data_IF_538606317116
#
_entry.id   IF_538606317116
#
_cell.length_a   1.000
_cell.length_b   1.000
_cell.length_c   1.000
_cell.angle_alpha   90.00
_cell.angle_beta   90.00
_cell.angle_gamma   90.00
#
_symmetry.space_group_name_H-M   'P 1'
#
loop_
_entity.id
_entity.type
_entity.pdbx_description
1 polymer ?
2 branched ?
3 branched ?
4 non-polymer ?
5 non-polymer ?
#
# COMPACT_ATOMS: atom_id res chain seq x y z
C UNK A 1 -22.45 -7.08 -24.31
N UNK A 2 -22.53 -5.76 -24.37
CA UNK A 2 -22.72 -4.92 -23.19
C UNK A 2 -22.93 -5.74 -21.91
N UNK A 3 -21.85 -5.98 -21.16
CA UNK A 3 -21.92 -6.76 -19.90
C UNK A 3 -21.97 -5.90 -18.63
N UNK A 4 -22.03 -4.58 -18.81
CA UNK A 4 -22.09 -3.62 -17.70
C UNK A 4 -22.67 -2.30 -18.19
N UNK A 5 -21.87 -1.24 -18.15
CA UNK A 5 -22.21 0.07 -18.74
C UNK A 5 -20.96 0.93 -18.96
N UNK A 6 -20.96 1.75 -20.00
CA UNK A 6 -19.84 2.65 -20.30
C UNK A 6 -20.27 4.13 -20.42
N UNK A 7 -19.49 5.02 -19.80
CA UNK A 7 -19.77 6.47 -19.82
C UNK A 7 -18.52 7.33 -20.01
N UNK A 8 -18.62 8.65 -19.73
CA UNK A 8 -17.45 9.54 -19.83
C UNK A 8 -16.35 9.15 -18.86
N UNK A 9 -16.69 8.98 -17.59
CA UNK A 9 -15.70 8.63 -16.57
C UNK A 9 -16.15 7.55 -15.58
N UNK A 10 -16.86 6.54 -16.09
CA UNK A 10 -17.36 5.42 -15.25
C UNK A 10 -17.65 4.11 -16.00
N UNK A 11 -17.55 3.00 -15.27
CA UNK A 11 -17.94 1.67 -15.74
C UNK A 11 -18.61 0.91 -14.60
N UNK A 12 -19.88 0.61 -14.78
CA UNK A 12 -20.67 -0.09 -13.78
C UNK A 12 -21.00 -1.49 -14.31
N UNK A 13 -20.35 -2.53 -13.73
CA UNK A 13 -20.39 -3.91 -14.26
C UNK A 13 -21.74 -4.60 -14.11
N UNK A 14 -22.79 -3.94 -14.59
CA UNK A 14 -24.14 -4.47 -14.52
C UNK A 14 -24.94 -4.04 -15.74
N UNK A 15 -25.60 -5.01 -16.37
CA UNK A 15 -26.31 -4.81 -17.63
C UNK A 15 -27.42 -3.76 -17.50
N UNK A 16 -27.20 -2.58 -18.10
CA UNK A 16 -28.21 -1.50 -18.14
C UNK A 16 -29.39 -1.90 -19.03
N UNK A 17 -29.65 -3.21 -19.08
CA UNK A 17 -30.76 -3.79 -19.85
C UNK A 17 -32.12 -3.49 -19.19
N UNK A 18 -32.06 -3.20 -17.89
CA UNK A 18 -33.22 -2.77 -17.12
C UNK A 18 -33.29 -1.24 -17.06
N UNK A 19 -32.22 -0.60 -17.51
CA UNK A 19 -32.15 0.86 -17.54
C UNK A 19 -32.14 1.42 -16.13
N UNK A 20 -31.79 0.57 -15.18
CA UNK A 20 -31.69 0.97 -13.77
C UNK A 20 -30.32 1.59 -13.45
N UNK A 21 -29.34 1.32 -14.32
CA UNK A 21 -27.96 1.73 -14.09
C UNK A 21 -27.79 3.24 -14.24
N UNK A 22 -27.20 3.82 -13.20
CA UNK A 22 -26.84 5.24 -13.17
C UNK A 22 -25.32 5.41 -13.04
N UNK A 23 -24.87 6.65 -13.06
CA UNK A 23 -23.47 7.00 -12.79
C UNK A 23 -23.21 7.07 -11.26
N UNK A 24 -22.02 6.59 -10.82
CA UNK A 24 -21.64 6.64 -9.41
C UNK A 24 -21.27 8.05 -8.94
N UNK A 25 -21.45 9.03 -9.83
CA UNK A 25 -21.25 10.43 -9.49
C UNK A 25 -22.58 11.10 -9.24
N UNK A 26 -23.67 10.47 -9.71
CA UNK A 26 -24.99 11.08 -9.64
C UNK A 26 -25.98 10.41 -8.67
N UNK A 27 -26.00 9.09 -8.63
CA UNK A 27 -27.08 8.39 -7.92
C UNK A 27 -26.60 7.18 -7.12
N UNK A 28 -27.43 6.69 -6.16
CA UNK A 28 -27.10 5.50 -5.35
C UNK A 28 -27.15 4.21 -6.16
N UNK A 29 -26.03 3.49 -6.16
CA UNK A 29 -25.89 2.26 -6.92
C UNK A 29 -26.47 1.06 -6.15
N UNK A 30 -27.41 1.33 -5.24
CA UNK A 30 -28.03 0.30 -4.42
C UNK A 30 -28.49 -0.91 -5.23
N UNK A 31 -28.83 -0.67 -6.50
CA UNK A 31 -29.26 -1.71 -7.44
C UNK A 31 -28.18 -2.73 -7.76
N UNK A 32 -26.92 -2.39 -7.49
CA UNK A 32 -25.78 -3.24 -7.81
C UNK A 32 -25.67 -4.44 -6.89
N UNK A 33 -26.34 -4.36 -5.73
CA UNK A 33 -26.41 -5.46 -4.77
C UNK A 33 -27.44 -5.17 -3.67
N UNK A 34 -26.99 -5.20 -2.43
CA UNK A 34 -27.87 -5.06 -1.28
C UNK A 34 -27.38 -3.97 -0.32
N UNK A 35 -28.29 -3.11 0.18
CA UNK A 35 -28.04 -2.12 1.22
C UNK A 35 -27.12 -2.60 2.36
N UNK A 36 -27.44 -3.73 2.98
CA UNK A 36 -26.66 -4.27 4.10
C UNK A 36 -25.20 -4.50 3.73
N UNK A 37 -24.95 -4.78 2.45
CA UNK A 37 -23.60 -4.96 1.95
C UNK A 37 -22.85 -3.65 1.88
N UNK A 38 -23.56 -2.53 1.65
CA UNK A 38 -22.93 -1.22 1.57
C UNK A 38 -22.50 -0.69 2.93
N UNK A 39 -23.46 -0.55 3.84
CA UNK A 39 -23.15 -0.15 5.22
C UNK A 39 -22.38 -1.26 5.96
N UNK A 40 -21.99 -2.29 5.21
CA UNK A 40 -21.07 -3.32 5.67
C UNK A 40 -19.63 -2.85 5.44
N UNK A 41 -19.41 -2.21 4.30
CA UNK A 41 -18.11 -1.72 3.89
C UNK A 41 -17.74 -0.42 4.61
N UNK A 42 -18.73 0.46 4.76
CA UNK A 42 -18.57 1.68 5.54
C UNK A 42 -18.21 1.38 7.00
N UNK A 43 -18.73 0.27 7.52
CA UNK A 43 -18.44 -0.20 8.87
C UNK A 43 -17.04 -0.80 8.94
N UNK A 44 -16.51 -1.18 7.78
CA UNK A 44 -15.17 -1.73 7.64
C UNK A 44 -14.16 -0.62 7.38
N UNK A 45 -14.60 0.46 6.74
CA UNK A 45 -13.75 1.64 6.53
C UNK A 45 -13.42 2.32 7.84
N UNK A 46 -14.44 2.46 8.68
CA UNK A 46 -14.29 3.09 9.98
C UNK A 46 -13.32 2.30 10.84
N UNK A 47 -13.54 0.99 10.92
CA UNK A 47 -12.66 0.11 11.70
C UNK A 47 -11.22 0.19 11.25
N UNK A 48 -11.01 0.27 9.94
CA UNK A 48 -9.67 0.47 9.36
C UNK A 48 -9.10 1.80 9.82
N UNK A 49 -9.79 2.89 9.48
CA UNK A 49 -9.46 4.20 10.01
C UNK A 49 -9.17 4.09 11.50
N UNK A 50 -9.88 3.19 12.19
CA UNK A 50 -9.88 3.17 13.66
C UNK A 50 -8.77 2.44 14.39
N UNK A 51 -8.22 1.43 13.74
CA UNK A 51 -7.03 0.81 14.26
C UNK A 51 -5.83 1.47 13.61
N UNK A 52 -6.04 2.02 12.41
CA UNK A 52 -4.99 2.70 11.65
C UNK A 52 -4.56 4.03 12.23
N UNK A 53 -5.48 4.99 12.25
CA UNK A 53 -5.21 6.30 12.84
C UNK A 53 -4.36 6.21 14.11
N UNK A 54 -4.83 5.48 15.15
CA UNK A 54 -4.10 5.59 16.41
C UNK A 54 -2.80 4.78 16.48
N UNK A 55 -2.67 3.72 15.68
CA UNK A 55 -1.45 2.93 15.69
C UNK A 55 -0.37 3.53 14.79
N UNK A 56 -0.77 4.28 13.77
CA UNK A 56 0.17 4.94 12.86
C UNK A 56 0.74 6.24 13.42
N UNK A 57 -0.16 7.08 13.94
CA UNK A 57 0.23 8.27 14.69
C UNK A 57 1.09 7.86 15.87
N UNK A 58 0.63 6.86 16.62
CA UNK A 58 1.38 6.34 17.77
C UNK A 58 2.74 5.80 17.33
N UNK A 59 2.80 5.20 16.15
CA UNK A 59 4.08 4.81 15.53
C UNK A 59 4.96 6.06 15.44
N UNK A 60 4.42 7.09 14.79
CA UNK A 60 5.09 8.39 14.71
C UNK A 60 5.41 8.95 16.10
N UNK A 61 4.41 8.98 16.97
CA UNK A 61 4.52 9.52 18.35
C UNK A 61 5.63 8.86 19.15
N UNK A 62 5.87 7.57 18.93
CA UNK A 62 6.93 6.87 19.65
C UNK A 62 8.31 7.23 19.10
N UNK A 63 8.45 7.19 17.77
CA UNK A 63 9.72 7.52 17.10
C UNK A 63 10.08 8.97 17.38
N UNK A 64 9.07 9.84 17.34
CA UNK A 64 9.18 11.22 17.79
C UNK A 64 9.95 11.32 19.12
N UNK A 65 9.32 10.86 20.21
CA UNK A 65 9.86 11.01 21.57
C UNK A 65 11.23 10.33 21.74
N UNK A 66 11.42 9.22 21.05
CA UNK A 66 12.57 8.37 21.32
C UNK A 66 13.77 8.62 20.40
N UNK A 67 14.81 9.19 21.00
CA UNK A 67 16.00 9.60 20.26
C UNK A 67 16.90 8.43 19.83
N UNK A 68 16.71 7.25 20.42
CA UNK A 68 17.51 6.07 20.06
C UNK A 68 16.96 5.37 18.80
N UNK A 69 15.76 5.78 18.39
CA UNK A 69 15.17 5.31 17.15
C UNK A 69 15.53 6.24 15.99
N UNK A 70 16.79 6.14 15.55
CA UNK A 70 17.30 6.94 14.41
C UNK A 70 18.05 6.07 13.39
N UNK A 71 17.66 4.80 13.31
CA UNK A 71 18.34 3.82 12.46
C UNK A 71 17.60 3.63 11.11
N UNK A 72 18.19 2.86 10.16
CA UNK A 72 17.54 2.60 8.87
C UNK A 72 16.10 2.11 9.00
N UNK A 73 15.89 1.20 9.96
CA UNK A 73 14.64 0.48 10.17
C UNK A 73 13.51 1.34 10.77
N UNK A 74 13.86 2.12 11.79
CA UNK A 74 12.92 3.05 12.41
C UNK A 74 12.44 4.07 11.40
N UNK A 75 13.35 4.52 10.55
CA UNK A 75 13.08 5.51 9.50
C UNK A 75 12.00 5.06 8.53
N UNK A 76 12.30 3.98 7.82
CA UNK A 76 11.41 3.50 6.77
C UNK A 76 10.00 3.32 7.29
N UNK A 77 9.87 2.83 8.52
CA UNK A 77 8.55 2.56 9.12
C UNK A 77 7.80 3.80 9.60
N UNK A 78 8.55 4.79 10.11
CA UNK A 78 7.99 6.10 10.47
C UNK A 78 7.43 6.73 9.20
N UNK A 79 8.21 6.63 8.14
CA UNK A 79 7.76 6.95 6.80
C UNK A 79 6.42 6.27 6.47
N UNK A 80 6.36 4.95 6.66
CA UNK A 80 5.18 4.13 6.36
C UNK A 80 3.97 4.55 7.16
N UNK A 81 4.19 4.85 8.43
CA UNK A 81 3.13 5.35 9.30
C UNK A 81 2.46 6.56 8.65
N UNK A 82 3.28 7.48 8.14
CA UNK A 82 2.81 8.68 7.45
C UNK A 82 2.11 8.31 6.13
N UNK A 83 2.60 7.26 5.47
CA UNK A 83 1.98 6.75 4.25
C UNK A 83 0.60 6.18 4.55
N UNK A 84 0.50 5.50 5.70
CA UNK A 84 -0.73 4.90 6.17
C UNK A 84 -1.76 5.95 6.55
N UNK A 85 -1.38 6.83 7.47
CA UNK A 85 -2.27 7.89 7.96
C UNK A 85 -2.88 8.72 6.83
N UNK A 86 -2.07 8.99 5.80
CA UNK A 86 -2.54 9.71 4.64
C UNK A 86 -3.67 8.96 3.93
N UNK A 87 -3.53 7.64 3.84
CA UNK A 87 -4.64 6.82 3.36
C UNK A 87 -5.82 6.97 4.30
N UNK A 88 -5.56 6.82 5.60
CA UNK A 88 -6.59 6.90 6.65
C UNK A 88 -7.43 8.19 6.58
N UNK A 89 -6.77 9.33 6.40
CA UNK A 89 -7.45 10.64 6.37
C UNK A 89 -7.89 11.10 4.97
N UNK A 90 -7.06 10.84 3.97
CA UNK A 90 -7.35 11.28 2.62
C UNK A 90 -8.14 10.25 1.85
N UNK A 91 -7.54 9.08 1.69
CA UNK A 91 -8.14 8.01 0.90
C UNK A 91 -9.32 7.33 1.56
N UNK A 92 -9.30 7.25 2.88
CA UNK A 92 -10.30 6.45 3.62
C UNK A 92 -11.57 7.20 3.98
N UNK A 93 -11.45 8.38 4.59
CA UNK A 93 -12.63 9.19 4.90
C UNK A 93 -13.43 9.52 3.64
N UNK A 94 -12.78 9.45 2.48
CA UNK A 94 -13.47 9.68 1.23
C UNK A 94 -14.32 8.45 0.92
N UNK A 95 -13.72 7.26 1.03
CA UNK A 95 -14.42 5.99 0.73
C UNK A 95 -15.50 5.61 1.76
N UNK A 96 -15.21 5.86 3.04
CA UNK A 96 -16.17 5.73 4.13
C UNK A 96 -17.50 6.39 3.77
N UNK A 97 -17.49 7.73 3.76
CA UNK A 97 -18.62 8.55 3.30
C UNK A 97 -19.28 7.97 2.06
N UNK A 98 -18.46 7.48 1.13
CA UNK A 98 -18.93 6.95 -0.12
C UNK A 98 -19.73 5.65 0.07
N UNK A 99 -19.31 4.81 1.02
CA UNK A 99 -20.03 3.57 1.30
C UNK A 99 -21.39 3.80 1.95
N UNK A 100 -21.49 4.84 2.79
CA UNK A 100 -22.71 5.13 3.53
C UNK A 100 -23.79 5.86 2.74
N UNK A 101 -23.50 6.27 1.51
CA UNK A 101 -24.51 6.88 0.64
C UNK A 101 -24.65 6.10 -0.65
N UNK A 102 -23.75 5.14 -0.85
CA UNK A 102 -23.79 4.27 -2.01
C UNK A 102 -23.39 4.94 -3.30
N UNK A 103 -22.47 5.91 -3.22
CA UNK A 103 -21.86 6.56 -4.40
C UNK A 103 -20.96 7.75 -4.06
N UNK A 104 -20.10 8.13 -5.01
CA UNK A 104 -19.27 9.34 -4.89
C UNK A 104 -20.12 10.60 -5.06
N UNK A 105 -20.60 11.10 -3.92
CA UNK A 105 -21.38 12.33 -3.88
C UNK A 105 -20.43 13.52 -4.01
N UNK A 106 -19.19 13.31 -3.55
CA UNK A 106 -18.13 14.30 -3.63
C UNK A 106 -17.60 14.46 -5.05
N UNK A 107 -18.24 13.78 -5.99
CA UNK A 107 -17.96 13.94 -7.40
C UNK A 107 -16.64 13.31 -7.82
N UNK A 108 -16.22 13.60 -9.05
CA UNK A 108 -15.01 13.03 -9.66
C UNK A 108 -13.76 13.34 -8.85
N UNK A 109 -13.66 14.58 -8.37
CA UNK A 109 -12.52 15.01 -7.57
C UNK A 109 -12.39 14.20 -6.26
N UNK A 110 -13.52 13.67 -5.78
CA UNK A 110 -13.51 12.74 -4.65
C UNK A 110 -12.82 11.45 -5.05
N UNK A 111 -13.18 10.94 -6.22
CA UNK A 111 -12.62 9.70 -6.77
C UNK A 111 -11.13 9.87 -7.02
N UNK A 112 -10.67 11.11 -7.16
CA UNK A 112 -9.24 11.35 -7.16
C UNK A 112 -8.68 10.98 -5.79
N UNK A 113 -8.96 11.84 -4.80
CA UNK A 113 -8.42 11.68 -3.44
C UNK A 113 -8.40 10.22 -2.95
N UNK A 114 -9.59 9.70 -2.63
CA UNK A 114 -9.77 8.31 -2.24
C UNK A 114 -8.75 7.39 -2.92
N UNK A 115 -8.74 7.44 -4.25
CA UNK A 115 -7.94 6.57 -5.09
C UNK A 115 -6.48 6.94 -5.17
N UNK A 116 -6.18 8.20 -4.89
CA UNK A 116 -4.81 8.65 -4.92
C UNK A 116 -4.03 8.06 -3.75
N UNK A 117 -4.42 8.47 -2.54
CA UNK A 117 -3.73 8.05 -1.31
C UNK A 117 -3.64 6.53 -1.21
N UNK A 118 -4.76 5.85 -1.52
CA UNK A 118 -4.82 4.39 -1.53
C UNK A 118 -3.86 3.75 -2.54
N UNK A 119 -3.56 4.47 -3.63
CA UNK A 119 -2.51 4.06 -4.59
C UNK A 119 -1.17 4.49 -4.06
N UNK A 120 -1.16 5.58 -3.32
CA UNK A 120 0.08 6.10 -2.77
C UNK A 120 0.56 5.17 -1.66
N UNK A 121 -0.22 5.06 -0.58
CA UNK A 121 0.17 4.26 0.59
C UNK A 121 0.54 2.81 0.31
N UNK A 122 0.01 2.27 -0.79
CA UNK A 122 0.29 0.91 -1.20
C UNK A 122 1.60 0.79 -1.96
N UNK A 123 1.96 1.85 -2.69
CA UNK A 123 3.19 1.92 -3.50
C UNK A 123 4.40 2.38 -2.71
N UNK A 124 4.23 3.40 -1.87
CA UNK A 124 5.23 3.76 -0.89
C UNK A 124 5.67 2.50 -0.17
N UNK A 125 4.67 1.75 0.33
CA UNK A 125 4.87 0.44 0.99
C UNK A 125 5.70 -0.54 0.15
N UNK A 126 5.57 -0.43 -1.17
CA UNK A 126 6.33 -1.27 -2.09
C UNK A 126 7.77 -0.78 -2.18
N UNK A 127 7.94 0.49 -2.56
CA UNK A 127 9.29 1.04 -2.75
C UNK A 127 10.11 1.04 -1.47
N UNK A 128 9.46 1.34 -0.35
CA UNK A 128 10.13 1.26 0.94
C UNK A 128 10.70 -0.13 1.19
N UNK A 129 9.93 -1.17 0.86
CA UNK A 129 10.41 -2.55 0.90
C UNK A 129 11.64 -2.72 0.04
N UNK A 130 11.67 -2.01 -1.07
CA UNK A 130 12.80 -2.06 -1.99
C UNK A 130 14.04 -1.58 -1.24
N UNK A 131 13.98 -0.35 -0.75
CA UNK A 131 15.05 0.23 0.07
C UNK A 131 15.49 -0.74 1.18
N UNK A 132 14.51 -1.25 1.92
CA UNK A 132 14.72 -2.21 3.00
C UNK A 132 15.50 -3.45 2.58
N UNK A 133 15.13 -4.00 1.42
CA UNK A 133 15.78 -5.20 0.89
C UNK A 133 17.27 -4.96 0.70
N UNK A 134 17.63 -3.79 0.17
CA UNK A 134 19.02 -3.44 -0.15
C UNK A 134 19.86 -3.05 1.07
N UNK A 135 19.22 -2.40 2.05
CA UNK A 135 19.91 -2.01 3.28
C UNK A 135 20.44 -3.26 3.98
N UNK A 136 19.55 -4.24 4.16
CA UNK A 136 19.90 -5.55 4.74
C UNK A 136 20.95 -6.26 3.90
N UNK A 137 20.86 -6.04 2.60
CA UNK A 137 21.83 -6.53 1.66
C UNK A 137 23.18 -5.91 2.01
N UNK A 138 23.26 -4.58 2.00
CA UNK A 138 24.51 -3.86 2.28
C UNK A 138 25.08 -4.15 3.69
N UNK A 139 24.20 -4.24 4.69
CA UNK A 139 24.65 -4.41 6.09
C UNK A 139 25.01 -5.85 6.45
N UNK A 140 24.44 -6.83 5.74
CA UNK A 140 24.70 -8.24 6.03
C UNK A 140 25.61 -8.89 4.98
N UNK A 141 25.36 -8.61 3.70
CA UNK A 141 26.25 -9.08 2.64
C UNK A 141 27.47 -8.17 2.53
N UNK A 142 27.33 -6.96 3.06
CA UNK A 142 28.38 -5.92 3.03
C UNK A 142 29.32 -6.05 1.81
N UNK A 143 28.75 -5.94 0.59
CA UNK A 143 29.44 -6.38 -0.63
C UNK A 143 30.41 -5.35 -1.24
N UNK A 144 30.05 -4.06 -1.16
CA UNK A 144 30.92 -2.96 -1.59
C UNK A 144 31.99 -2.73 -0.53
N UNK A 145 32.95 -1.85 -0.85
CA UNK A 145 34.09 -1.54 0.03
C UNK A 145 33.65 -0.91 1.36
N UNK A 146 34.63 -0.58 2.21
CA UNK A 146 34.38 0.10 3.49
C UNK A 146 33.35 1.25 3.35
N UNK A 147 32.13 1.00 3.80
CA UNK A 147 30.99 1.92 3.63
C UNK A 147 30.14 1.99 4.90
N UNK A 148 29.30 3.03 4.99
CA UNK A 148 28.32 3.15 6.06
C UNK A 148 26.93 3.48 5.48
N UNK A 149 25.97 2.58 5.72
CA UNK A 149 24.55 2.90 5.60
C UNK A 149 24.15 3.47 6.97
N UNK A 150 24.18 4.81 7.06
CA UNK A 150 23.86 5.53 8.30
C UNK A 150 22.70 6.49 8.13
N UNK A 151 22.67 7.53 8.96
CA UNK A 151 21.60 8.53 8.98
C UNK A 151 21.27 9.18 7.63
N UNK A 152 22.29 9.39 6.80
CA UNK A 152 22.18 10.17 5.56
C UNK A 152 21.39 9.48 4.45
N UNK A 153 21.63 8.16 4.31
CA UNK A 153 20.95 7.36 3.30
C UNK A 153 19.49 7.07 3.67
N UNK A 154 19.25 6.98 4.99
CA UNK A 154 17.90 6.77 5.52
C UNK A 154 16.94 7.92 5.16
N UNK A 155 17.48 9.10 4.81
CA UNK A 155 16.68 10.21 4.30
C UNK A 155 16.69 10.25 2.76
N UNK A 156 17.70 9.62 2.17
CA UNK A 156 17.75 9.46 0.72
C UNK A 156 16.72 8.43 0.28
N UNK A 157 16.49 7.45 1.15
CA UNK A 157 15.59 6.32 0.90
C UNK A 157 14.10 6.57 1.10
N UNK A 158 13.74 7.21 2.21
CA UNK A 158 12.37 7.70 2.43
C UNK A 158 11.97 8.64 1.28
N UNK A 159 12.92 9.47 0.85
CA UNK A 159 12.73 10.44 -0.26
C UNK A 159 12.67 9.78 -1.63
N UNK A 160 13.25 8.59 -1.76
CA UNK A 160 13.18 7.81 -2.99
C UNK A 160 11.81 7.15 -3.17
N UNK A 161 11.23 6.71 -2.06
CA UNK A 161 9.96 5.96 -2.05
C UNK A 161 8.76 6.83 -2.40
N UNK A 162 8.68 8.02 -1.79
CA UNK A 162 7.68 9.03 -2.15
C UNK A 162 7.77 9.36 -3.63
N UNK A 163 9.01 9.53 -4.10
CA UNK A 163 9.34 9.86 -5.49
C UNK A 163 8.75 8.89 -6.52
N UNK A 164 8.71 7.61 -6.16
CA UNK A 164 8.30 6.54 -7.05
C UNK A 164 6.89 6.00 -6.73
N UNK A 165 6.27 6.55 -5.68
CA UNK A 165 4.85 6.35 -5.42
C UNK A 165 4.04 7.50 -6.03
N UNK A 166 4.64 8.70 -6.05
CA UNK A 166 4.08 9.86 -6.75
C UNK A 166 4.25 9.72 -8.26
N UNK A 167 5.25 8.93 -8.65
CA UNK A 167 5.47 8.57 -10.05
C UNK A 167 4.34 7.68 -10.57
N UNK A 168 3.69 6.94 -9.67
CA UNK A 168 2.59 6.05 -10.05
C UNK A 168 1.20 6.61 -9.70
N UNK A 169 1.04 7.08 -8.47
CA UNK A 169 -0.27 7.55 -7.99
C UNK A 169 -0.76 8.85 -8.63
N UNK A 170 0.16 9.67 -9.13
CA UNK A 170 -0.18 11.03 -9.57
C UNK A 170 -0.44 11.22 -11.07
N UNK A 171 0.28 10.49 -11.94
CA UNK A 171 0.00 10.58 -13.38
C UNK A 171 -1.48 10.49 -13.84
N UNK A 172 -2.33 9.69 -13.15
CA UNK A 172 -3.77 9.74 -13.48
C UNK A 172 -4.48 11.06 -13.16
N UNK A 173 -3.93 11.84 -12.22
CA UNK A 173 -4.49 13.13 -11.79
C UNK A 173 -4.48 14.21 -12.88
N UNK A 174 -3.42 14.22 -13.68
CA UNK A 174 -3.18 15.29 -14.66
C UNK A 174 -3.57 14.94 -16.10
N UNK A 175 -3.12 13.78 -16.59
CA UNK A 175 -3.46 13.37 -17.95
C UNK A 175 -2.98 12.00 -18.41
N UNK A 176 -2.51 11.15 -17.49
CA UNK A 176 -2.08 9.81 -17.86
C UNK A 176 -2.84 8.72 -17.09
N UNK A 177 -3.82 8.12 -17.78
CA UNK A 177 -4.86 7.29 -17.16
C UNK A 177 -5.72 8.11 -16.19
N UNK A 178 -6.68 7.47 -15.53
CA UNK A 178 -7.53 8.17 -14.57
C UNK A 178 -7.92 7.33 -13.38
N UNK A 179 -8.39 8.02 -12.34
CA UNK A 179 -8.98 7.35 -11.19
C UNK A 179 -10.47 7.18 -11.38
N UNK A 180 -10.87 5.91 -11.34
CA UNK A 180 -12.20 5.48 -11.75
C UNK A 180 -12.77 4.50 -10.70
N UNK A 181 -14.08 4.60 -10.40
CA UNK A 181 -14.79 3.74 -9.43
C UNK A 181 -14.66 2.24 -9.65
N UNK A 182 -14.76 1.48 -8.57
CA UNK A 182 -14.39 0.05 -8.58
C UNK A 182 -15.40 -0.89 -7.92
N UNK A 183 -15.82 -1.92 -8.66
CA UNK A 183 -16.68 -2.98 -8.13
C UNK A 183 -18.00 -2.47 -7.60
N UNK A 184 -18.09 -2.29 -6.29
CA UNK A 184 -19.26 -1.67 -5.70
C UNK A 184 -19.19 -0.15 -5.85
N UNK A 185 -18.26 0.28 -6.71
CA UNK A 185 -18.02 1.69 -7.08
C UNK A 185 -17.48 2.57 -5.94
N UNK A 186 -17.74 2.13 -4.71
CA UNK A 186 -17.35 2.84 -3.50
C UNK A 186 -15.84 3.11 -3.44
N UNK A 187 -15.04 2.09 -3.77
CA UNK A 187 -13.60 2.26 -3.92
C UNK A 187 -13.32 2.77 -5.34
N UNK A 188 -12.23 3.54 -5.48
CA UNK A 188 -11.74 4.03 -6.78
C UNK A 188 -10.30 3.59 -6.99
N UNK A 189 -9.93 3.35 -8.24
CA UNK A 189 -8.58 2.91 -8.62
C UNK A 189 -8.24 3.23 -10.06
N UNK A 190 -7.15 2.64 -10.57
CA UNK A 190 -6.70 2.91 -11.95
C UNK A 190 -7.72 2.42 -13.00
N UNK A 191 -7.77 3.12 -14.14
CA UNK A 191 -8.62 2.75 -15.26
C UNK A 191 -8.00 1.60 -16.06
N UNK A 192 -8.41 0.37 -15.72
CA UNK A 192 -8.00 -0.79 -16.49
C UNK A 192 -9.09 -1.22 -17.45
N UNK A 193 -10.35 -0.92 -17.08
CA UNK A 193 -11.58 -1.49 -17.68
C UNK A 193 -11.89 -1.02 -19.09
N UNK A 194 -11.29 0.11 -19.47
CA UNK A 194 -11.50 0.74 -20.77
C UNK A 194 -10.18 1.15 -21.41
N UNK A 195 -10.18 1.29 -22.74
CA UNK A 195 -9.06 1.97 -23.40
C UNK A 195 -8.96 3.47 -23.07
N UNK A 196 -10.04 4.23 -23.28
CA UNK A 196 -10.03 5.71 -23.26
C UNK A 196 -8.71 6.29 -23.74
N UNK A 197 -8.64 6.56 -25.03
CA UNK A 197 -7.40 6.90 -25.74
C UNK A 197 -6.85 8.30 -25.44
N UNK A 198 -7.76 9.21 -25.11
CA UNK A 198 -7.43 10.61 -24.82
C UNK A 198 -6.63 10.79 -23.51
N UNK A 199 -6.33 9.68 -22.83
CA UNK A 199 -5.54 9.68 -21.56
C UNK A 199 -4.38 8.68 -21.58
N UNK A 200 -4.37 7.78 -22.57
CA UNK A 200 -3.34 6.73 -22.71
C UNK A 200 -3.39 5.69 -21.57
N UNK A 201 -4.55 5.03 -21.41
CA UNK A 201 -4.74 4.06 -20.31
C UNK A 201 -4.11 2.69 -20.58
N UNK A 202 -3.56 2.54 -21.79
CA UNK A 202 -2.90 1.31 -22.18
C UNK A 202 -1.44 1.36 -21.78
N UNK A 203 -0.78 2.45 -22.16
CA UNK A 203 0.63 2.68 -21.83
C UNK A 203 0.84 2.85 -20.34
N UNK A 204 -0.10 3.54 -19.69
CA UNK A 204 0.00 3.77 -18.25
C UNK A 204 -0.01 2.46 -17.49
N UNK A 205 -1.01 1.62 -17.77
CA UNK A 205 -1.20 0.37 -17.05
C UNK A 205 0.03 -0.54 -17.16
N UNK A 206 0.42 -0.86 -18.40
CA UNK A 206 1.62 -1.65 -18.64
C UNK A 206 2.75 -1.12 -17.75
N UNK A 207 3.11 0.15 -17.94
CA UNK A 207 4.11 0.82 -17.12
C UNK A 207 3.83 0.60 -15.62
N UNK A 208 2.58 0.80 -15.22
CA UNK A 208 2.18 0.79 -13.81
C UNK A 208 2.47 -0.55 -13.18
N UNK A 209 2.21 -1.61 -13.93
CA UNK A 209 2.58 -2.95 -13.51
C UNK A 209 4.08 -3.12 -13.58
N UNK A 210 4.65 -2.82 -14.74
CA UNK A 210 6.07 -3.04 -15.00
C UNK A 210 6.92 -2.28 -13.97
N UNK A 211 6.86 -0.96 -14.03
CA UNK A 211 7.71 -0.14 -13.19
C UNK A 211 7.39 -0.32 -11.72
N UNK A 212 6.10 -0.39 -11.40
CA UNK A 212 5.67 -0.28 -10.02
C UNK A 212 5.06 -1.54 -9.44
N UNK A 213 5.37 -2.67 -10.07
CA UNK A 213 5.05 -3.98 -9.49
C UNK A 213 6.15 -4.97 -9.80
N UNK A 214 6.30 -5.30 -11.08
CA UNK A 214 7.25 -6.33 -11.51
C UNK A 214 8.66 -6.00 -11.01
N UNK A 215 9.20 -4.87 -11.48
CA UNK A 215 10.57 -4.44 -11.18
C UNK A 215 10.90 -4.44 -9.69
N UNK A 216 10.14 -3.70 -8.86
CA UNK A 216 10.46 -3.64 -7.44
C UNK A 216 10.55 -5.02 -6.81
N UNK A 217 9.77 -5.98 -7.34
CA UNK A 217 9.77 -7.35 -6.84
C UNK A 217 11.04 -8.10 -7.22
N UNK A 218 11.52 -7.88 -8.44
CA UNK A 218 12.75 -8.52 -8.91
C UNK A 218 13.95 -8.02 -8.11
N UNK A 219 13.91 -6.75 -7.73
CA UNK A 219 14.94 -6.14 -6.88
C UNK A 219 14.88 -6.73 -5.47
N UNK A 220 13.67 -6.83 -4.92
CA UNK A 220 13.44 -7.41 -3.59
C UNK A 220 13.69 -8.92 -3.56
N UNK A 221 13.41 -9.59 -4.69
CA UNK A 221 13.79 -10.97 -4.89
C UNK A 221 15.31 -11.10 -5.05
N UNK A 222 15.91 -10.09 -5.70
CA UNK A 222 17.36 -10.03 -5.91
C UNK A 222 18.11 -9.95 -4.57
N UNK A 223 17.81 -8.92 -3.80
CA UNK A 223 18.38 -8.72 -2.46
C UNK A 223 18.17 -9.96 -1.58
N UNK A 224 17.08 -10.66 -1.82
CA UNK A 224 16.79 -11.94 -1.18
C UNK A 224 17.83 -12.98 -1.59
N UNK A 225 18.07 -13.08 -2.90
CA UNK A 225 18.99 -14.09 -3.46
C UNK A 225 20.41 -14.05 -2.95
N UNK A 226 20.84 -12.87 -2.52
CA UNK A 226 22.18 -12.68 -1.97
C UNK A 226 22.22 -13.00 -0.48
N UNK A 227 21.11 -12.73 0.21
CA UNK A 227 20.98 -13.00 1.64
C UNK A 227 20.87 -14.49 1.96
N UNK A 228 20.24 -15.23 1.06
CA UNK A 228 20.22 -16.69 1.10
C UNK A 228 21.66 -17.20 0.93
N UNK A 229 22.37 -16.56 0.00
CA UNK A 229 23.77 -16.86 -0.30
C UNK A 229 24.70 -16.48 0.87
N UNK A 230 24.52 -15.28 1.41
CA UNK A 230 25.35 -14.79 2.51
C UNK A 230 25.26 -15.68 3.75
N UNK A 231 24.09 -15.72 4.39
CA UNK A 231 23.89 -16.46 5.66
C UNK A 231 24.32 -17.95 5.66
N UNK A 232 24.30 -18.57 4.48
CA UNK A 232 24.78 -19.93 4.32
C UNK A 232 26.32 -20.01 4.49
N UNK A 233 27.04 -19.47 3.52
CA UNK A 233 28.49 -19.66 3.39
C UNK A 233 29.27 -18.36 3.07
N UNK A 234 28.56 -17.30 2.70
CA UNK A 234 29.16 -15.98 2.45
C UNK A 234 29.04 -15.05 3.68
N UNK A 235 28.52 -15.60 4.78
CA UNK A 235 28.53 -14.95 6.09
C UNK A 235 29.29 -15.80 7.12
N UNK A 236 30.11 -16.72 6.60
CA UNK A 236 31.03 -17.52 7.41
C UNK A 236 32.39 -16.82 7.58
N UNK A 237 33.01 -16.45 6.46
CA UNK A 237 34.31 -15.75 6.43
C UNK A 237 34.19 -14.27 6.84
N UNK A 238 32.99 -13.70 6.66
CA UNK A 238 32.67 -12.33 7.07
C UNK A 238 32.79 -12.09 8.58
N UNK A 239 32.84 -13.19 9.34
CA UNK A 239 33.20 -13.22 10.78
C UNK A 239 32.20 -12.58 11.77
N UNK A 240 31.15 -11.93 11.25
CA UNK A 240 30.13 -11.28 12.08
C UNK A 240 29.92 -12.05 13.39
N UNK A 241 30.08 -11.37 14.52
CA UNK A 241 29.85 -12.01 15.83
C UNK A 241 28.36 -12.40 15.97
N UNK A 242 28.11 -13.56 16.58
CA UNK A 242 26.75 -14.12 16.72
C UNK A 242 25.75 -13.20 17.45
N UNK A 243 26.25 -12.48 18.45
CA UNK A 243 25.47 -11.43 19.14
C UNK A 243 24.89 -10.44 18.11
N UNK A 244 25.76 -9.93 17.24
CA UNK A 244 25.41 -9.01 16.14
C UNK A 244 24.35 -9.63 15.22
N UNK A 245 24.59 -10.88 14.81
CA UNK A 245 23.66 -11.65 13.98
C UNK A 245 22.27 -11.77 14.63
N UNK A 246 22.24 -12.22 15.89
CA UNK A 246 20.99 -12.48 16.62
C UNK A 246 19.98 -11.35 16.43
N UNK A 247 20.36 -10.15 16.86
CA UNK A 247 19.50 -8.99 16.75
C UNK A 247 19.31 -8.51 15.30
N UNK A 248 20.37 -8.63 14.50
CA UNK A 248 20.33 -8.25 13.07
C UNK A 248 19.49 -9.21 12.24
N UNK A 249 19.39 -10.46 12.70
CA UNK A 249 18.53 -11.43 12.06
C UNK A 249 17.08 -11.03 12.33
N UNK A 250 16.78 -10.69 13.58
CA UNK A 250 15.44 -10.21 13.98
C UNK A 250 15.06 -8.95 13.19
N UNK A 251 16.03 -8.42 12.44
CA UNK A 251 15.85 -7.24 11.57
C UNK A 251 15.81 -7.65 10.09
N UNK A 252 16.40 -8.79 9.77
CA UNK A 252 16.31 -9.36 8.43
C UNK A 252 14.91 -9.88 8.24
N UNK A 253 14.47 -10.71 9.19
CA UNK A 253 13.18 -11.39 9.16
C UNK A 253 12.05 -10.40 8.97
N UNK A 254 12.07 -9.37 9.83
CA UNK A 254 11.10 -8.30 9.80
C UNK A 254 10.87 -7.72 8.40
N UNK A 255 11.96 -7.53 7.65
CA UNK A 255 11.86 -7.04 6.27
C UNK A 255 10.97 -7.94 5.44
N UNK A 256 11.27 -9.24 5.46
CA UNK A 256 10.64 -10.17 4.56
C UNK A 256 9.21 -10.59 4.97
N UNK A 257 8.96 -10.63 6.28
CA UNK A 257 7.59 -10.70 6.78
C UNK A 257 6.73 -9.68 6.04
N UNK A 258 7.19 -8.42 6.04
CA UNK A 258 6.53 -7.32 5.34
C UNK A 258 6.48 -7.55 3.84
N UNK A 259 7.55 -8.12 3.29
CA UNK A 259 7.60 -8.47 1.88
C UNK A 259 6.41 -9.37 1.57
N UNK A 260 6.24 -10.40 2.40
CA UNK A 260 5.17 -11.41 2.24
C UNK A 260 3.80 -10.83 2.54
N UNK A 261 3.62 -10.32 3.74
CA UNK A 261 2.38 -9.67 4.15
C UNK A 261 1.90 -8.70 3.07
N UNK A 262 2.79 -7.82 2.60
CA UNK A 262 2.48 -6.92 1.49
C UNK A 262 1.83 -7.71 0.35
N UNK A 263 2.52 -8.76 -0.09
CA UNK A 263 2.07 -9.58 -1.21
C UNK A 263 0.77 -10.32 -0.90
N UNK A 264 0.59 -10.72 0.36
CA UNK A 264 -0.63 -11.42 0.80
C UNK A 264 -1.89 -10.55 0.70
N UNK A 265 -1.74 -9.27 0.98
CA UNK A 265 -2.88 -8.38 0.95
C UNK A 265 -3.01 -7.72 -0.43
N UNK A 266 -1.95 -7.81 -1.23
CA UNK A 266 -1.84 -7.04 -2.48
C UNK A 266 -1.77 -7.82 -3.79
N UNK A 267 -1.39 -9.09 -3.72
CA UNK A 267 -1.50 -9.99 -4.87
C UNK A 267 -2.93 -10.28 -5.31
N UNK A 268 -3.86 -10.48 -4.35
CA UNK A 268 -5.24 -10.69 -4.76
C UNK A 268 -5.66 -9.55 -5.66
N UNK A 269 -5.45 -8.33 -5.20
CA UNK A 269 -5.74 -7.14 -5.98
C UNK A 269 -5.01 -7.18 -7.33
N UNK A 270 -3.68 -7.04 -7.29
CA UNK A 270 -2.84 -7.06 -8.51
C UNK A 270 -3.34 -8.03 -9.58
N UNK A 271 -3.59 -9.28 -9.17
CA UNK A 271 -4.05 -10.34 -10.06
C UNK A 271 -5.43 -10.09 -10.64
N UNK A 272 -6.35 -9.63 -9.79
CA UNK A 272 -7.71 -9.32 -10.23
C UNK A 272 -7.74 -8.18 -11.24
N UNK A 273 -6.96 -7.13 -10.96
CA UNK A 273 -6.78 -6.00 -11.87
C UNK A 273 -6.26 -6.45 -13.23
N UNK A 274 -5.14 -7.15 -13.21
CA UNK A 274 -4.51 -7.73 -14.39
C UNK A 274 -5.52 -8.52 -15.26
N UNK A 275 -6.38 -9.30 -14.60
CA UNK A 275 -7.40 -10.15 -15.22
C UNK A 275 -8.46 -9.34 -16.00
N UNK A 276 -8.80 -8.16 -15.49
CA UNK A 276 -9.74 -7.27 -16.17
C UNK A 276 -9.07 -6.74 -17.43
N UNK A 277 -7.83 -6.31 -17.25
CA UNK A 277 -7.07 -5.61 -18.27
C UNK A 277 -6.97 -6.40 -19.58
N UNK A 278 -6.86 -7.73 -19.45
CA UNK A 278 -6.81 -8.62 -20.62
C UNK A 278 -8.19 -8.80 -21.25
N UNK A 279 -9.20 -8.89 -20.39
CA UNK A 279 -10.58 -9.19 -20.80
C UNK A 279 -11.44 -7.92 -20.74
N UNK A 280 -10.99 -6.88 -21.44
CA UNK A 280 -11.57 -5.53 -21.35
C UNK A 280 -13.05 -5.46 -21.67
N UNK A 281 -13.87 -5.45 -20.61
CA UNK A 281 -15.33 -5.35 -20.72
C UNK A 281 -16.11 -6.66 -20.70
N UNK A 282 -15.59 -7.65 -19.98
CA UNK A 282 -16.18 -9.00 -19.95
C UNK A 282 -17.32 -9.15 -18.91
N UNK A 283 -17.83 -10.38 -18.79
CA UNK A 283 -18.88 -10.72 -17.82
C UNK A 283 -18.27 -11.00 -16.44
N UNK A 284 -18.59 -10.13 -15.48
CA UNK A 284 -18.20 -10.29 -14.07
C UNK A 284 -19.06 -9.37 -13.22
N UNK A 285 -18.99 -9.54 -11.90
CA UNK A 285 -19.87 -8.80 -10.99
C UNK A 285 -19.18 -7.86 -10.02
N UNK A 286 -19.89 -6.82 -9.57
CA UNK A 286 -19.38 -5.80 -8.65
C UNK A 286 -18.62 -6.39 -7.46
N UNK A 287 -18.94 -7.63 -7.12
CA UNK A 287 -18.35 -8.33 -5.97
C UNK A 287 -16.89 -8.72 -6.28
N UNK A 288 -16.57 -8.81 -7.57
CA UNK A 288 -15.28 -9.27 -8.08
C UNK A 288 -14.06 -8.47 -7.60
N UNK A 289 -14.10 -7.15 -7.79
CA UNK A 289 -12.97 -6.29 -7.48
C UNK A 289 -13.08 -5.74 -6.06
N UNK A 290 -14.31 -5.54 -5.61
CA UNK A 290 -14.61 -4.93 -4.32
C UNK A 290 -13.96 -5.66 -3.14
N UNK A 291 -13.88 -6.99 -3.23
CA UNK A 291 -13.28 -7.80 -2.16
C UNK A 291 -11.76 -7.58 -2.03
N UNK A 292 -10.98 -7.87 -3.09
CA UNK A 292 -9.53 -7.63 -3.04
C UNK A 292 -9.17 -6.16 -2.93
N UNK A 293 -10.16 -5.30 -3.15
CA UNK A 293 -10.01 -3.88 -2.92
C UNK A 293 -10.00 -3.58 -1.42
N UNK A 294 -11.18 -3.56 -0.80
CA UNK A 294 -11.35 -3.17 0.62
C UNK A 294 -10.47 -3.94 1.57
N UNK A 295 -10.29 -5.23 1.29
CA UNK A 295 -9.34 -6.06 2.00
C UNK A 295 -7.93 -5.46 1.90
N UNK A 296 -7.47 -5.25 0.67
CA UNK A 296 -6.13 -4.74 0.41
C UNK A 296 -5.79 -3.46 1.19
N UNK A 297 -6.80 -2.68 1.54
CA UNK A 297 -6.58 -1.41 2.23
C UNK A 297 -6.20 -1.57 3.71
N UNK A 298 -5.85 -2.78 4.13
CA UNK A 298 -5.28 -2.99 5.46
C UNK A 298 -3.81 -2.55 5.49
N UNK A 299 -3.30 -2.22 4.31
CA UNK A 299 -1.93 -1.74 4.09
C UNK A 299 -1.61 -0.46 4.86
N UNK A 300 -2.66 0.23 5.29
CA UNK A 300 -2.55 1.39 6.15
C UNK A 300 -2.47 1.01 7.63
N UNK A 301 -2.45 -0.29 7.93
CA UNK A 301 -2.50 -0.73 9.31
C UNK A 301 -1.49 -1.83 9.63
N UNK A 302 -1.46 -2.88 8.82
CA UNK A 302 -0.67 -4.07 9.14
C UNK A 302 0.83 -3.81 9.35
N UNK A 303 1.37 -2.83 8.63
CA UNK A 303 2.82 -2.50 8.63
C UNK A 303 3.38 -2.13 10.01
N UNK A 304 2.84 -1.06 10.62
CA UNK A 304 3.08 -0.83 12.04
C UNK A 304 2.91 -2.09 12.91
N UNK A 305 1.83 -2.86 12.70
CA UNK A 305 1.52 -4.05 13.51
C UNK A 305 2.62 -5.11 13.50
N UNK A 306 3.26 -5.29 12.34
CA UNK A 306 4.46 -6.12 12.22
C UNK A 306 5.58 -5.51 13.07
N UNK A 307 5.77 -4.20 12.92
CA UNK A 307 6.79 -3.46 13.64
C UNK A 307 6.60 -3.50 15.15
N UNK A 308 5.32 -3.52 15.56
CA UNK A 308 4.93 -3.66 16.96
C UNK A 308 5.25 -5.06 17.46
N UNK A 309 4.82 -6.07 16.71
CA UNK A 309 5.07 -7.44 17.08
C UNK A 309 6.57 -7.79 17.08
N UNK A 310 7.21 -7.62 15.92
CA UNK A 310 8.49 -8.26 15.66
C UNK A 310 9.76 -7.60 16.23
N UNK A 311 9.73 -6.28 16.47
CA UNK A 311 10.93 -5.59 16.95
C UNK A 311 10.93 -5.26 18.44
N UNK A 312 11.80 -5.95 19.18
CA UNK A 312 11.85 -5.84 20.64
C UNK A 312 12.10 -4.40 21.14
N UNK A 313 13.02 -3.71 20.48
CA UNK A 313 13.41 -2.34 20.86
C UNK A 313 12.22 -1.37 20.84
N UNK A 314 11.59 -1.26 19.68
CA UNK A 314 10.40 -0.44 19.47
C UNK A 314 9.35 -0.81 20.51
N UNK A 315 9.16 -2.12 20.68
CA UNK A 315 8.21 -2.71 21.63
C UNK A 315 8.46 -2.25 23.07
N UNK A 316 9.73 -1.97 23.39
CA UNK A 316 10.12 -1.46 24.70
C UNK A 316 10.21 0.06 24.75
N UNK A 317 10.31 0.71 23.59
CA UNK A 317 10.22 2.16 23.50
C UNK A 317 8.76 2.58 23.67
N UNK A 318 7.91 2.06 22.80
CA UNK A 318 6.47 2.35 22.80
C UNK A 318 5.82 2.17 24.17
N UNK A 319 5.95 0.96 24.72
CA UNK A 319 5.50 0.65 26.08
C UNK A 319 5.90 1.79 27.02
N UNK A 320 7.17 2.23 26.93
CA UNK A 320 7.76 3.20 27.85
C UNK A 320 7.20 4.60 27.68
N UNK A 321 6.73 4.89 26.47
CA UNK A 321 6.01 6.13 26.21
C UNK A 321 4.66 6.09 26.92
N UNK A 322 4.09 4.88 27.02
CA UNK A 322 2.68 4.66 27.44
C UNK A 322 2.39 4.53 28.94
N UNK A 323 3.35 4.01 29.70
CA UNK A 323 3.28 4.14 31.16
C UNK A 323 3.72 5.56 31.55
N UNK A 324 4.62 6.14 30.74
CA UNK A 324 5.43 7.34 31.03
C UNK A 324 6.57 7.08 32.01
N UNK A 325 7.55 6.29 31.55
CA UNK A 325 8.75 6.02 32.33
C UNK A 325 9.20 4.57 32.36
N UNK A 326 8.58 3.79 33.25
CA UNK A 326 9.04 2.43 33.59
C UNK A 326 8.12 1.30 33.05
N UNK A 327 8.74 0.25 32.51
CA UNK A 327 8.01 -0.90 31.96
C UNK A 327 7.93 -2.11 32.89
N UNK A 331 12.52 3.86 26.74
CA UNK A 331 13.16 5.18 26.71
C UNK A 331 14.03 5.30 25.46
N UNK A 332 14.45 6.53 25.20
CA UNK A 332 15.45 6.87 24.19
C UNK A 332 15.76 8.36 24.30
N UNK A 333 14.79 9.20 23.95
X LIG B 1 -29.33 3.17 -18.62
X LIG B 1 -28.59 4.51 -18.74
X LIG B 1 -29.46 5.70 -18.30
X LIG B 1 -30.84 5.69 -18.98
X LIG B 1 -31.42 4.31 -18.68
X LIG B 1 -32.88 4.15 -19.11
X LIG B 1 -26.24 5.04 -18.38
X LIG B 1 -25.66 6.10 -17.48
X LIG B 1 -27.36 4.46 -17.97
X LIG B 1 -28.77 6.88 -18.57
X LIG B 1 -31.63 6.76 -18.47
X LIG B 1 -30.59 3.29 -19.25
X LIG B 1 -33.05 3.04 -19.96
X LIG B 1 -25.67 4.76 -19.44
X LIG B 2 -32.29 7.58 -19.47
X LIG B 2 -33.67 8.09 -19.01
X LIG B 2 -34.29 9.09 -20.00
X LIG B 2 -33.31 10.17 -20.50
X LIG B 2 -31.98 9.50 -20.90
X LIG B 2 -30.89 10.45 -21.39
X LIG B 2 -35.20 6.67 -17.66
X LIG B 2 -36.44 7.43 -17.26
X LIG B 2 -34.61 6.99 -18.81
X LIG B 2 -35.45 9.70 -19.46
X LIG B 2 -33.89 10.87 -21.62
X LIG B 2 -31.48 8.69 -19.83
X LIG B 2 -30.56 11.45 -20.43
X LIG B 2 -34.78 5.78 -16.90
X LIG B 3 -34.21 12.28 -21.41
X LIG B 3 -33.15 13.17 -22.10
X LIG B 3 -33.60 14.63 -22.15
X LIG B 3 -34.90 14.71 -22.94
X LIG B 3 -35.99 13.92 -22.18
X LIG B 3 -37.27 13.82 -23.00
X LIG B 3 -32.87 12.68 -23.44
X LIG B 3 -32.60 15.49 -22.73
X LIG B 3 -35.24 16.08 -23.17
X LIG B 3 -35.58 12.58 -21.80
X LIG B 3 -38.23 14.82 -22.58
X LIG C 1 -19.90 -10.38 -22.37
X LIG C 1 -18.68 -10.38 -23.31
X LIG C 1 -18.35 -11.74 -23.98
X LIG C 1 -19.27 -12.94 -23.65
X LIG C 1 -20.26 -12.72 -22.49
X LIG C 1 -20.39 -13.94 -21.58
X LIG C 1 -19.56 -9.41 -25.40
X LIG C 1 -18.86 -9.64 -26.72
X LIG C 1 -18.80 -9.34 -24.31
X LIG C 1 -17.01 -12.08 -23.73
X LIG C 1 -19.99 -13.30 -24.83
X LIG C 1 -19.91 -11.61 -21.67
X LIG C 1 -21.65 -13.96 -20.96
X LIG C 1 -20.77 -9.29 -25.37
X LIG C 2 -19.42 -14.42 -25.55
X LIG C 2 -20.35 -15.65 -25.59
X LIG C 2 -19.68 -16.83 -26.34
X LIG C 2 -18.82 -16.44 -27.56
X LIG C 2 -18.25 -15.01 -27.55
X LIG C 2 -17.97 -14.51 -28.98
X LIG C 2 -22.08 -16.02 -23.81
X LIG C 2 -22.38 -16.86 -22.60
X LIG C 2 -20.81 -16.03 -24.24
X LIG C 2 -20.67 -17.75 -26.80
X LIG C 2 -17.75 -17.38 -27.65
X LIG C 2 -19.10 -14.08 -26.90
X LIG C 2 -16.67 -13.96 -29.10
X LIG C 2 -23.02 -15.37 -24.33
X LIG D 1 0.07 -2.05 -8.14
X LIG D 1 0.64 -3.48 -8.15
X LIG D 1 0.97 -4.03 -6.77
X LIG D 1 1.30 -2.96 -5.73
X LIG D 1 0.25 -1.87 -5.66
X LIG D 1 -0.35 -1.46 -6.79
X LIG D 1 -1.36 -0.37 -6.74
X LIG D 1 -2.67 -0.60 -6.71
X LIG D 1 -3.64 0.52 -6.68
X LIG D 1 -4.13 0.92 -5.48
X LIG D 1 -5.09 2.00 -5.31
X LIG D 1 -6.30 1.88 -4.73
X LIG D 1 -6.88 0.63 -4.16
X LIG D 1 -8.04 0.72 -3.48
X LIG D 1 -8.65 -0.47 -2.91
X LIG D 1 -0.35 -1.29 -9.39
X LIG D 1 -1.27 -2.75 -8.34
X LIG D 1 -0.10 -1.31 -4.31
X LIG D 1 -4.05 1.15 -7.98
X LIG D 1 -6.25 -0.72 -4.31
X LIG E 1 0.08 0.93 32.31
X LIG E 1 0.05 0.68 33.54
X LIG E 1 -1.08 0.55 31.42
X LIG E 1 -1.78 1.79 30.89
X LIG E 1 -1.79 1.79 29.35
X LIG E 1 -2.99 2.56 28.77
X LIG E 1 -2.92 2.58 27.24
X LIG E 1 -3.62 3.80 26.63
X LIG E 1 -3.22 4.00 25.17
X LIG E 1 -4.35 4.58 24.31
X LIG E 1 -3.95 4.81 22.85
X LIG E 1 -3.71 3.53 22.04
X LIG E 1 -4.24 3.65 20.62
X LIG E 1 -3.62 2.64 19.66
X LIG E 1 -4.47 1.37 19.54
X LIG E 1 -5.42 1.37 18.34
X LIG E 1 -6.87 1.10 18.75
X LIG F 1 -0.08 7.99 32.56
X LIG F 1 0.70 7.38 33.37
X LIG F 1 -0.33 7.41 31.18
X LIG F 1 0.67 8.00 30.18
X LIG F 1 -0.01 8.54 28.92
X LIG F 1 0.31 7.67 27.70
X LIG F 1 0.30 8.47 26.40
X LIG F 1 -0.93 8.19 25.54
X LIG F 1 -1.52 9.47 25.00
X LIG F 1 -2.61 9.19 23.95
X LIG F 1 -2.07 9.21 22.53
X LIG F 1 -2.09 7.81 21.91
X LIG F 1 -1.89 7.86 20.40
X LIG F 1 -3.15 7.44 19.65
X LIG F 1 -3.69 8.55 18.75
X LIG F 1 -4.86 9.30 19.39
X LIG F 1 -4.44 10.64 19.98
#
# INVERSE_FOLDING_TARGET
XMNGTEGPNFYVPFSNKTGVVRSPFEAPQYYLAEPWQFSMLAAYMFLLIMLGFPINFLTLYVTVQHKKLRTPLNYILLNLAVADLFMVFGGFTTTLYTSLHGYFVFGPTGCNLEGFFATLGGEIALWSLVVLAIERYVVVCKPMSNFRFGENHAIMGVAFTWVMALACAAPPLVGWSRYIPEGMQCSCGIDYYTPHEETNNESFVIYMFVVHFIIPLIVIFFCYGQLVFTVKEAAAQQQESATTQKAEKEVTRMVIIMVIAFLICWLPYAGVAFYIFTHQGSDFGPIFMTIPAFFAKTSAVYNPVIYIMMNKQFRNCMVTTLCCGKNPLGDDEASTTVSKTETSQVAPA
NAG C1 C2 C3 C4 C5 C6 C7 C8 N2 O3 O4 O5 O6 O7
NAG C1 C2 C3 C4 C5 C6 C7 C8 N2 O3 O4 O5 O6 O7
BMA C1 C2 C3 C4 C5 C6 O2 O3 O4 O5 O6
NAG C1 C2 C3 C4 C5 C6 C7 C8 N2 O3 O4 O5 O6 O7
NAG C1 C2 C3 C4 C5 C6 C7 C8 N2 O3 O4 O5 O6 O7
RET C1 C2 C3 C4 C5 C6 C7 C8 C9 C10 C11 C12 C13 C14 C15 C16 C17 C18 C19 C20
PLM C1 O1 C2 C3 C4 C5 C6 C7 C8 C9 CA CB CC CD CE CF CG
PLM C1 O1 C2 C3 C4 C5 C6 C7 C8 C9 CA CB CC CD CE CF CG
#
